data_IF_418538468516
#
_entry.id   IF_418538468516
#
_cell.length_a   1.000
_cell.length_b   1.000
_cell.length_c   1.000
_cell.angle_alpha   90.00
_cell.angle_beta   90.00
_cell.angle_gamma   90.00
#
_symmetry.space_group_name_H-M   'P 1'
#
loop_
_entity.id
_entity.type
_entity.pdbx_description
1 polymer ?
#
# COMPACT_ATOMS: atom_id res chain seq x y z
N UNK A 1 12.50 13.62 -6.05
CA UNK A 1 13.45 12.17 -5.53
C UNK A 1 13.20 11.85 -4.62
N UNK A 2 12.36 10.76 -4.41
CA UNK A 2 12.65 10.06 -2.87
C UNK A 2 13.97 9.80 -2.11
N UNK A 3 13.50 9.98 -1.14
CA UNK A 3 15.31 9.55 -0.48
C UNK A 3 15.01 8.11 0.06
N UNK A 4 16.62 7.58 -0.50
CA UNK A 4 16.55 6.19 -0.15
C UNK A 4 15.84 5.74 1.39
N UNK A 5 16.43 6.52 2.27
CA UNK A 5 15.62 6.20 3.90
C UNK A 5 14.34 6.77 3.81
N UNK A 6 13.70 7.23 3.10
CA UNK A 6 12.49 7.84 3.14
C UNK A 6 11.11 6.81 2.13
N UNK A 7 11.81 6.06 1.42
CA UNK A 7 11.28 4.74 0.40
C UNK A 7 11.72 3.10 1.42
N UNK A 8 12.58 3.68 2.21
CA UNK A 8 12.70 2.33 3.20
C UNK A 8 11.62 2.36 4.46
N UNK A 9 11.51 3.13 5.18
CA UNK A 9 10.59 4.34 5.39
C UNK A 9 9.00 3.85 5.36
N UNK A 10 8.61 3.83 3.93
CA UNK A 10 7.26 3.76 2.82
C UNK A 10 7.46 2.81 3.12
N UNK A 11 8.35 1.77 2.86
CA UNK A 11 7.95 0.26 2.62
C UNK A 11 7.17 -0.47 3.84
N UNK A 12 8.39 -0.35 4.83
CA UNK A 12 8.50 -0.50 6.30
C UNK A 12 6.67 -0.54 6.94
N UNK A 13 6.00 1.03 6.61
CA UNK A 13 5.05 1.38 7.13
C UNK A 13 3.94 0.53 6.55
N UNK A 14 3.91 0.36 5.01
CA UNK A 14 2.87 -0.65 4.13
C UNK A 14 2.82 -1.94 4.67
N UNK A 15 4.16 -2.01 5.05
CA UNK A 15 3.81 -3.74 4.93
C UNK A 15 3.70 -4.09 6.51
N UNK A 16 3.68 -3.38 7.18
CA UNK A 16 3.33 -3.32 8.49
C UNK A 16 2.06 -3.25 8.86
N UNK A 17 1.05 -2.66 7.90
CA UNK A 17 -0.40 -2.47 7.94
C UNK A 17 -1.15 -3.58 7.41
N UNK A 18 -0.61 -4.03 6.15
CA UNK A 18 -0.81 -5.13 5.32
C UNK A 18 -0.78 -6.50 6.96
N UNK A 19 0.51 -6.98 6.97
CA UNK A 19 0.48 -7.88 8.36
C UNK A 19 -0.86 -7.71 8.66
N UNK A 20 -0.90 -6.37 10.01
CA UNK A 20 -1.69 -6.26 10.68
C UNK A 20 -3.22 -6.25 10.24
N UNK A 21 -3.57 -5.86 9.00
CA UNK A 21 -4.74 -6.20 8.65
C UNK A 21 -5.16 -7.40 7.57
N UNK A 22 -3.86 -7.88 7.02
CA UNK A 22 -3.90 -9.73 6.84
C UNK A 22 -4.21 -10.90 8.18
N UNK A 23 -3.68 -10.40 8.95
CA UNK A 23 -4.33 -11.25 10.20
C UNK A 23 -5.32 -11.21 10.51
N UNK A 24 -5.73 -10.33 10.26
CA UNK A 24 -7.37 -10.14 10.74
C UNK A 24 -8.38 -10.94 9.61
N UNK A 25 -7.94 -12.03 8.56
CA UNK A 25 -8.27 -12.72 7.63
C UNK A 25 -9.00 -13.71 8.43
N UNK A 26 -10.14 -14.48 8.25
CA UNK A 26 -10.67 -15.63 8.70
C UNK A 26 -10.47 -16.98 8.15
N UNK A 27 -9.98 -16.85 6.94
CA UNK A 27 -9.41 -18.00 6.05
C UNK A 27 -7.96 -18.39 5.65
N UNK A 28 -7.50 -17.33 6.11
CA UNK A 28 -5.82 -17.27 5.43
C UNK A 28 -5.07 -16.86 6.71
N UNK A 29 -3.98 -17.74 7.20
CA UNK A 29 -3.13 -17.56 7.54
C UNK A 29 -1.66 -17.00 7.35
N UNK A 30 -0.83 -16.04 8.31
CA UNK A 30 0.31 -15.55 7.48
C UNK A 30 1.50 -16.24 7.89
N UNK A 31 2.38 -16.85 7.04
CA UNK A 31 3.03 -17.69 7.61
C UNK A 31 4.89 -17.41 6.75
N UNK A 32 5.52 -18.15 7.33
CA UNK A 32 6.87 -17.90 6.68
C UNK A 32 7.56 -18.90 5.65
N UNK A 33 7.00 -19.94 5.74
CA UNK A 33 7.00 -21.30 5.47
C UNK A 33 6.42 -21.35 4.08
N UNK A 34 7.25 -22.13 3.37
CA UNK A 34 6.40 -22.50 1.54
C UNK A 34 6.01 -23.64 2.13
N UNK A 35 4.68 -23.99 0.85
CA UNK A 35 3.91 -25.06 0.96
C UNK A 35 3.35 -25.36 -0.07
N UNK A 36 2.36 -26.30 -0.17
CA UNK A 36 1.45 -26.55 -1.28
C UNK A 36 0.12 -26.26 -1.78
N UNK A 37 -0.08 -25.26 0.15
CA UNK A 37 -1.27 -24.07 0.20
C UNK A 37 -0.82 -23.47 0.56
N UNK A 38 0.43 -23.02 0.28
CA UNK A 38 0.90 -21.40 0.47
C UNK A 38 0.58 -20.70 -0.73
N UNK A 39 0.32 -19.56 -0.90
CA UNK A 39 0.36 -18.11 -1.62
C UNK A 39 1.74 -17.47 -1.16
N UNK A 40 2.06 -16.99 -2.27
CA UNK A 40 2.92 -15.42 -1.43
C UNK A 40 2.46 -14.54 -2.68
N UNK A 41 2.32 -13.59 -1.36
CA UNK A 41 1.78 -11.79 -2.01
C UNK A 41 2.60 -11.11 -2.10
N UNK A 42 3.22 -10.57 -3.39
CA UNK A 42 4.20 -9.41 -3.82
C UNK A 42 3.13 -8.38 -4.33
N UNK A 43 3.77 -7.26 -2.69
CA UNK A 43 3.89 -5.70 -3.37
C UNK A 43 4.20 -5.09 -4.09
N UNK A 44 3.88 -3.88 -5.21
CA UNK A 44 4.43 -2.80 -5.62
C UNK A 44 3.78 -1.54 -5.30
N UNK A 45 4.94 -0.69 -5.49
CA UNK A 45 4.35 0.46 -5.59
C UNK A 45 5.27 1.09 -6.26
N UNK A 46 4.22 1.92 -7.83
CA UNK A 46 4.36 2.00 -8.89
C UNK A 46 4.20 4.13 -8.72
N UNK A 47 5.04 4.66 -9.74
CA UNK A 47 4.19 5.99 -9.64
C UNK A 47 4.36 7.06 -8.68
N UNK A 48 4.83 6.89 -7.81
CA UNK A 48 4.82 7.24 -6.55
C UNK A 48 5.40 9.10 -6.98
N UNK A 49 4.25 9.74 -6.84
CA UNK A 49 4.66 11.25 -7.02
C UNK A 49 4.75 12.07 -5.36
N UNK A 50 5.48 12.59 -5.30
CA UNK A 50 5.68 13.55 -4.21
C UNK A 50 5.73 14.68 -4.61
N UNK A 51 5.11 15.47 -3.62
CA UNK A 51 5.39 17.65 -3.79
C UNK A 51 6.02 17.42 -2.26
N UNK A 52 7.21 18.44 -2.42
CA UNK A 52 7.83 18.40 -1.29
C UNK A 52 7.40 20.01 -1.50
N UNK A 53 6.96 20.64 -0.49
CA UNK A 53 7.02 21.87 -0.05
C UNK A 53 8.65 22.13 0.17
N UNK A 54 8.88 23.87 -0.65
CA UNK A 54 10.39 24.23 -0.61
C UNK A 54 10.83 24.70 0.49
N UNK A 55 11.67 24.23 1.02
CA UNK A 55 12.59 24.33 2.51
C UNK A 55 12.24 25.67 3.36
N UNK A 56 11.54 25.93 4.40
CA UNK A 56 12.36 26.97 5.13
C UNK A 56 13.22 27.12 5.73
N UNK A 57 14.12 27.81 5.56
CA UNK A 57 15.46 28.22 6.11
C UNK A 57 15.67 27.88 7.68
N UNK A 58 15.84 26.87 8.34
CA UNK A 58 16.67 26.78 9.94
C UNK A 58 15.31 25.06 10.62
N UNK A 59 15.08 24.96 9.89
CA UNK A 59 14.32 23.16 10.09
C UNK A 59 14.73 21.95 9.72
N UNK A 60 15.82 20.94 10.01
CA UNK A 60 16.12 19.87 9.52
C UNK A 60 15.15 18.53 9.66
N UNK A 61 13.93 18.72 9.58
CA UNK A 61 12.80 18.07 9.97
C UNK A 61 12.89 17.65 8.61
N UNK A 62 12.79 16.20 7.88
CA UNK A 62 13.00 16.19 6.54
C UNK A 62 11.65 14.93 6.25
N UNK A 63 10.51 16.27 6.04
CA UNK A 63 9.20 16.29 5.97
C UNK A 63 8.92 14.83 4.54
N UNK A 64 8.02 14.11 4.91
CA UNK A 64 8.08 13.17 3.93
C UNK A 64 7.01 14.27 2.89
N UNK A 65 7.16 14.38 1.74
CA UNK A 65 6.75 14.70 0.56
C UNK A 65 5.76 14.06 -0.03
N UNK A 66 4.36 14.80 -0.28
CA UNK A 66 3.04 14.74 0.02
C UNK A 66 3.19 13.27 -0.96
N UNK A 67 2.13 12.10 -0.69
CA UNK A 67 1.99 11.48 -1.86
C UNK A 67 0.88 11.80 -2.73
N UNK A 68 1.17 12.57 -4.06
CA UNK A 68 0.23 12.81 -4.76
C UNK A 68 -0.65 12.16 -5.55
N UNK A 69 -0.15 11.18 -5.92
CA UNK A 69 -0.58 9.97 -7.21
C UNK A 69 0.76 8.77 -6.56
N UNK A 70 -0.19 7.40 -6.64
CA UNK A 70 0.38 5.92 -6.07
C UNK A 70 0.00 4.84 -7.06
N UNK A 71 0.30 3.93 -7.53
CA UNK A 71 -0.16 2.97 -7.92
C UNK A 71 0.65 1.46 -7.30
N UNK A 72 -0.38 0.91 -6.60
CA UNK A 72 -0.31 -0.21 -5.71
C UNK A 72 -0.68 -1.42 -6.92
N UNK A 73 0.01 -2.44 -6.99
CA UNK A 73 0.32 -3.62 -7.67
C UNK A 73 0.57 -4.77 -6.60
N UNK A 74 -0.67 -5.46 -6.72
CA UNK A 74 -0.61 -7.08 -5.76
C UNK A 74 -0.27 -8.31 -6.74
N UNK A 75 0.51 -9.09 -6.48
CA UNK A 75 0.54 -10.42 -7.22
C UNK A 75 0.66 -11.64 -6.16
N UNK A 76 -0.52 -12.14 -6.31
CA UNK A 76 -0.76 -13.59 -5.84
C UNK A 76 0.19 -14.51 -6.85
N UNK A 77 1.35 -15.47 -5.79
CA UNK A 77 1.93 -16.50 -6.60
C UNK A 77 1.72 -17.77 -5.83
N UNK A 78 2.01 -18.70 -6.58
CA UNK A 78 1.81 -20.15 -5.86
C UNK A 78 3.39 -20.26 -5.08
N UNK A 79 3.01 -20.63 -4.08
CA UNK A 79 4.53 -20.76 -3.23
C UNK A 79 6.12 -21.75 -3.94
N UNK A 80 5.53 -23.00 -4.52
CA UNK A 80 6.40 -24.42 -4.89
C UNK A 80 6.21 -24.07 -6.40
N UNK A 81 5.63 -23.00 -7.25
CA UNK A 81 6.55 -23.18 -8.77
C UNK A 81 7.22 -21.68 -8.66
N UNK A 82 5.98 -20.78 -8.01
CA UNK A 82 6.30 -19.03 -8.37
C UNK A 82 5.83 -19.05 -9.27
N UNK A 83 4.41 -19.40 -9.95
CA UNK A 83 3.52 -19.51 -11.21
C UNK A 83 2.30 -18.06 -10.34
N UNK A 84 2.03 -17.03 -11.26
CA UNK A 84 1.81 -15.96 -11.08
C UNK A 84 0.26 -16.98 -10.85
N UNK A 85 -0.65 -16.97 -9.79
CA UNK A 85 -2.57 -16.82 -9.66
C UNK A 85 -3.02 -15.81 -9.83
N UNK A 86 -2.79 -14.74 -9.47
CA UNK A 86 -3.35 -13.46 -9.81
C UNK A 86 -2.58 -12.46 -9.55
N UNK A 87 -3.27 -11.30 -10.23
CA UNK A 87 -2.89 -9.75 -10.49
C UNK A 87 -3.76 -8.83 -10.11
N UNK A 88 -3.61 -8.08 -9.45
CA UNK A 88 -4.35 -6.60 -9.19
C UNK A 88 -3.97 -5.27 -9.15
N UNK A 89 -4.01 -4.19 -9.79
CA UNK A 89 -3.71 -3.17 -9.69
C UNK A 89 -4.85 -1.91 -9.17
N UNK A 90 -4.35 -1.37 -8.19
CA UNK A 90 -5.16 -0.53 -7.57
C UNK A 90 -4.20 1.14 -7.42
N UNK A 91 -4.88 2.25 -8.78
CA UNK A 91 -3.97 3.42 -8.60
C UNK A 91 -5.00 4.19 -8.14
N UNK A 92 -4.45 5.17 -7.08
CA UNK A 92 -5.04 6.74 -6.49
C UNK A 92 -4.17 7.93 -7.30
N UNK A 93 -4.89 8.29 -7.94
CA UNK A 93 -4.67 9.59 -8.28
C UNK A 93 -5.16 10.66 -7.23
N UNK A 94 -4.84 11.60 -6.99
CA UNK A 94 -5.66 12.68 -6.31
C UNK A 94 -7.16 12.88 -7.34
N UNK A 95 -7.68 13.05 -6.51
CA UNK A 95 -9.69 13.06 -7.21
C UNK A 95 -9.23 14.65 -7.52
N UNK A 96 -9.56 14.61 -8.89
CA UNK A 96 -10.32 16.20 -9.30
C UNK A 96 -11.32 16.46 -9.36
N UNK A 97 -11.86 16.56 -8.00
CA UNK A 97 -13.48 16.96 -8.42
C UNK A 97 -13.62 18.09 -8.86
N UNK A 98 -14.37 17.97 -10.05
CA UNK A 98 -14.95 18.36 -11.43
C UNK A 98 -15.90 19.42 -9.73
N UNK A 99 -16.54 20.08 -9.26
CA UNK A 99 -17.19 20.47 -8.40
C UNK A 99 -16.76 21.25 -7.25
N UNK A 100 -17.28 23.07 -7.57
CA UNK A 100 -16.81 23.42 -6.47
C UNK A 100 -16.88 23.14 -5.13
N UNK A 101 -15.80 22.64 -4.41
CA UNK A 101 -15.55 22.19 -2.97
C UNK A 101 -14.06 22.11 -2.94
N UNK A 102 -13.02 22.86 -3.80
CA UNK A 102 -11.54 23.08 -3.72
C UNK A 102 -11.29 23.62 -1.99
N UNK A 103 -12.12 22.88 -0.82
CA UNK A 103 -11.79 22.98 -0.02
C UNK A 103 -9.90 22.94 0.25
N UNK A 104 -9.37 24.13 0.18
CA UNK A 104 -8.43 24.36 0.75
C UNK A 104 -7.99 23.58 1.37
N UNK A 105 -6.70 22.34 0.90
CA UNK A 105 -6.32 21.09 1.82
C UNK A 105 -5.08 21.51 2.03
N UNK A 106 -5.08 22.10 3.35
CA UNK A 106 -3.72 22.65 4.07
C UNK A 106 -2.63 21.85 3.82
N UNK A 107 -1.33 22.03 4.04
CA UNK A 107 -0.29 21.56 3.61
C UNK A 107 0.55 21.20 5.22
N UNK A 108 0.11 19.86 4.93
CA UNK A 108 0.87 19.04 5.70
C UNK A 108 0.85 17.25 5.13
N UNK A 109 1.45 16.80 4.87
CA UNK A 109 1.63 15.43 4.81
C UNK A 109 2.34 14.50 5.94
N UNK A 110 1.00 14.21 6.39
CA UNK A 110 1.59 13.39 7.67
C UNK A 110 1.83 11.98 7.27
N UNK A 111 2.58 11.31 7.76
CA UNK A 111 2.34 9.98 7.84
C UNK A 111 1.32 9.07 8.02
N UNK A 112 0.01 9.98 8.55
CA UNK A 112 -1.51 10.03 8.82
C UNK A 112 -1.78 8.75 7.45
N UNK A 113 -1.64 10.24 6.58
CA UNK A 113 -2.26 9.83 5.50
C UNK A 113 -1.69 8.47 4.58
N UNK A 114 -0.52 8.52 4.29
CA UNK A 114 0.04 7.20 3.92
C UNK A 114 -0.37 6.01 4.79
N UNK A 115 -0.44 5.43 6.01
CA UNK A 115 -1.14 4.74 6.95
C UNK A 115 -2.93 4.77 6.24
N UNK A 116 -3.17 5.27 6.55
CA UNK A 116 -4.83 5.15 5.54
C UNK A 116 -4.96 4.60 4.63
N UNK A 117 -4.35 5.28 4.02
CA UNK A 117 -4.15 4.59 2.23
C UNK A 117 -3.77 3.00 2.49
N UNK A 118 -2.63 3.25 2.53
CA UNK A 118 -2.02 1.43 3.00
C UNK A 118 -3.66 0.69 3.99
N UNK A 119 -4.16 1.13 4.81
CA UNK A 119 -5.31 -0.16 5.45
C UNK A 119 -6.09 0.02 4.33
N UNK A 120 -6.65 0.84 4.05
CA UNK A 120 -7.80 0.98 2.48
C UNK A 120 -6.92 -0.12 1.57
N UNK A 121 -6.61 -0.47 1.27
CA UNK A 121 -5.98 -1.46 0.48
C UNK A 121 -5.78 -2.68 1.01
N UNK A 122 -5.14 -2.90 2.24
CA UNK A 122 -5.04 -3.99 2.96
C UNK A 122 -6.62 -4.34 3.33
N UNK A 123 -7.35 -4.02 3.81
CA UNK A 123 -8.81 -4.07 4.15
C UNK A 123 -9.34 -4.71 2.64
N UNK A 124 -9.12 -4.09 1.65
CA UNK A 124 -9.92 -4.68 0.22
C UNK A 124 -8.93 -5.85 -0.21
N UNK A 125 -7.94 -5.79 0.00
CA UNK A 125 -7.19 -7.43 -0.29
C UNK A 125 -7.93 -8.58 0.48
N UNK A 126 -7.78 -8.03 1.97
CA UNK A 126 -8.28 -9.22 2.79
C UNK A 126 -9.79 -9.48 2.86
N UNK A 127 -10.17 -8.24 2.49
CA UNK A 127 -11.75 -8.46 2.21
C UNK A 127 -12.25 -9.60 1.00
N UNK A 128 -11.47 -9.26 -0.19
CA UNK A 128 -11.43 -10.03 -1.02
C UNK A 128 -11.13 -11.60 -1.04
N UNK A 129 -9.70 -11.93 -0.37
CA UNK A 129 -9.08 -12.87 0.05
C UNK A 129 -10.54 -13.75 0.58
N UNK A 130 -10.95 -13.24 1.59
CA UNK A 130 -11.78 -13.55 2.71
C UNK A 130 -13.39 -13.61 1.65
N UNK A 131 -13.67 -13.15 0.74
CA UNK A 131 -14.95 -13.54 -0.22
C UNK A 131 -14.73 -14.75 -1.37
N UNK A 132 -13.15 -15.58 -1.00
CA UNK A 132 -13.16 -16.70 -1.97
C UNK A 132 -13.61 -17.66 -1.85
N UNK A 133 -14.78 -18.24 -2.54
CA UNK A 133 -15.65 -19.13 -1.78
C UNK A 133 -15.25 -20.58 -2.79
N UNK A 134 -14.48 -21.10 -2.56
CA UNK A 134 -14.00 -22.66 -3.03
C UNK A 134 -12.36 -22.97 -2.94
N UNK A 135 -12.08 -22.66 -1.84
CA UNK A 135 -10.33 -23.06 -2.00
C UNK A 135 -10.59 -24.40 -1.80
N UNK A 136 -10.00 -25.66 -2.95
CA UNK A 136 -10.38 -26.72 -2.34
C UNK A 136 -9.54 -27.63 -1.16
N UNK A 137 -10.68 -28.22 -0.62
CA UNK A 137 -10.06 -29.14 0.35
C UNK A 137 -9.27 -30.54 0.19
#
# INVERSE_FOLDING_TARGET
>A
MVSDTDTEKLVQVVSEIFDEELQKSKRFEITDQLGPDVMILRGTLLDIVSLVPPERAGRTEVYLSRVAEATLVLELADSMSNETLARAAERRAAERPGGMNVMWSSPVTNWAEVKRLARRWAIKLRDGLDAIEGVPQ
#
